data_IF_136345499214
#
_entry.id   IF_136345499214
#
_cell.length_a   1.000
_cell.length_b   1.000
_cell.length_c   1.000
_cell.angle_alpha   90.00
_cell.angle_beta   90.00
_cell.angle_gamma   90.00
#
_symmetry.space_group_name_H-M   'P 1'
#
loop_
_entity.id
_entity.type
_entity.pdbx_description
1 polymer ?
#
# COMPACT_ATOMS: atom_id res chain seq x y z
N UNK A 1 -11.71 11.98 -25.97
CA UNK A 1 -11.10 11.62 -25.09
C UNK A 1 -10.53 10.53 -24.57
N UNK A 2 -9.70 9.91 -24.58
CA UNK A 2 -9.21 8.62 -24.28
C UNK A 2 -8.57 8.70 -22.90
N UNK A 3 -8.01 7.94 -22.09
CA UNK A 3 -7.38 7.23 -20.93
C UNK A 3 -6.72 8.15 -20.51
N UNK A 4 -5.86 9.30 -21.39
CA UNK A 4 -4.78 10.13 -21.23
C UNK A 4 -5.46 11.84 -21.46
N UNK A 5 -5.08 12.65 -19.97
CA UNK A 5 -5.32 14.20 -20.47
C UNK A 5 -4.09 14.99 -21.50
N UNK A 6 -4.57 16.01 -21.52
CA UNK A 6 -4.05 16.67 -22.84
C UNK A 6 -2.24 17.53 -21.99
N UNK A 7 -2.56 17.34 -20.58
CA UNK A 7 -1.44 17.91 -20.16
C UNK A 7 -1.15 16.93 -18.51
N UNK A 8 -0.04 16.59 -18.19
CA UNK A 8 -0.10 15.89 -16.83
C UNK A 8 -0.74 16.28 -15.78
N UNK A 9 -1.25 15.73 -14.59
CA UNK A 9 -0.93 16.49 -13.38
C UNK A 9 0.35 16.59 -12.69
N UNK A 10 1.02 17.36 -12.35
CA UNK A 10 2.62 17.16 -11.99
C UNK A 10 2.14 17.79 -10.13
N UNK A 11 1.31 17.36 -9.43
CA UNK A 11 1.21 17.16 -8.05
C UNK A 11 1.46 16.27 -7.41
N UNK A 12 2.60 16.43 -6.27
CA UNK A 12 2.99 15.44 -5.71
C UNK A 12 1.88 15.86 -3.92
N UNK A 13 1.56 14.45 -3.87
CA UNK A 13 1.15 14.09 -2.54
C UNK A 13 2.56 13.22 -2.05
N UNK A 14 3.50 14.03 -1.16
CA UNK A 14 4.27 13.36 -0.45
C UNK A 14 4.25 13.19 0.62
N UNK A 15 4.62 12.49 1.19
CA UNK A 15 4.50 12.35 3.03
C UNK A 15 6.01 12.00 3.73
N UNK A 16 6.41 11.25 4.83
CA UNK A 16 7.10 11.19 5.38
C UNK A 16 7.25 10.90 6.87
N UNK A 17 8.17 9.60 7.38
CA UNK A 17 8.11 9.91 8.53
C UNK A 17 9.14 8.47 9.28
N UNK A 18 9.27 8.72 10.47
CA UNK A 18 10.35 7.98 11.39
C UNK A 18 9.51 7.09 12.49
N UNK A 19 10.26 6.20 12.82
CA UNK A 19 10.17 5.17 14.00
C UNK A 19 11.65 5.39 14.85
N UNK A 20 11.52 4.40 16.10
CA UNK A 20 13.38 4.20 16.53
C UNK A 20 13.79 3.65 15.57
N UNK A 21 13.57 2.66 14.79
CA UNK A 21 14.57 2.14 13.99
C UNK A 21 14.91 2.55 12.51
N UNK A 22 13.87 3.09 11.64
CA UNK A 22 14.00 3.14 10.70
C UNK A 22 13.16 5.15 10.29
N UNK A 23 13.57 5.45 8.86
CA UNK A 23 12.93 6.50 8.28
C UNK A 23 12.44 6.03 6.87
N UNK A 24 11.35 6.85 6.79
CA UNK A 24 10.86 6.41 5.21
C UNK A 24 10.02 7.68 4.66
N UNK A 25 10.20 7.78 3.40
CA UNK A 25 9.55 8.98 2.77
C UNK A 25 8.82 8.24 1.14
N UNK A 26 8.04 9.00 1.24
CA UNK A 26 6.94 8.53 -0.14
C UNK A 26 6.38 9.62 -0.96
N UNK A 27 6.02 9.62 -2.19
CA UNK A 27 5.33 10.32 -3.17
C UNK A 27 4.92 9.65 -4.43
N UNK A 28 3.51 10.36 -4.54
CA UNK A 28 2.56 9.71 -5.42
C UNK A 28 2.20 11.06 -6.48
N UNK A 29 2.05 10.88 -7.53
CA UNK A 29 1.56 11.43 -8.64
C UNK A 29 1.07 11.19 -9.57
N UNK A 30 0.02 11.46 -10.31
CA UNK A 30 -1.18 11.10 -11.11
C UNK A 30 -0.66 11.14 -12.73
N UNK A 31 0.25 12.18 -12.82
CA UNK A 31 0.88 12.01 -14.26
C UNK A 31 -0.68 12.42 -15.35
N UNK A 32 -0.30 11.50 -16.27
CA UNK A 32 -0.82 11.51 -18.06
C UNK A 32 -2.50 11.20 -17.41
N UNK A 33 -2.47 10.13 -16.81
CA UNK A 33 -3.72 9.17 -16.26
C UNK A 33 -4.91 10.13 -16.28
N UNK A 34 -5.79 10.13 -16.76
CA UNK A 34 -7.21 10.84 -16.25
C UNK A 34 -7.85 10.38 -15.03
N UNK A 35 -7.32 9.33 -14.36
CA UNK A 35 -7.54 8.78 -12.62
C UNK A 35 -6.27 8.72 -12.30
N UNK A 36 -6.04 8.78 -10.47
CA UNK A 36 -5.31 8.39 -9.84
C UNK A 36 -6.00 7.14 -9.11
N UNK A 37 -4.67 5.43 -9.59
CA UNK A 37 -5.65 4.70 -9.57
C UNK A 37 -4.52 3.96 -7.83
N UNK A 38 -3.33 4.20 -8.35
CA UNK A 38 -2.47 4.20 -7.37
C UNK A 38 -3.21 3.97 -5.86
N UNK A 39 -2.60 3.65 -4.71
CA UNK A 39 -2.98 3.48 -3.40
C UNK A 39 -1.29 3.20 -2.53
N UNK A 40 -1.51 3.62 -1.49
CA UNK A 40 -0.13 3.26 -0.43
C UNK A 40 -0.54 2.72 0.86
N UNK A 41 -0.07 2.31 1.39
CA UNK A 41 0.18 2.00 2.80
C UNK A 41 1.64 2.22 3.38
N UNK A 42 1.51 2.48 4.42
CA UNK A 42 3.27 3.06 5.31
C UNK A 42 2.57 3.22 6.94
N UNK A 43 3.07 2.23 7.68
CA UNK A 43 3.12 1.47 9.41
C UNK A 43 4.37 1.25 9.32
N UNK A 44 5.16 2.38 9.99
CA UNK A 44 6.16 2.14 10.73
C UNK A 44 6.26 1.53 12.08
N UNK A 45 5.00 1.71 12.67
CA UNK A 45 4.90 0.78 13.92
C UNK A 45 3.42 0.24 13.34
N UNK A 46 4.15 -1.50 12.74
CA UNK A 46 2.81 -1.96 12.64
C UNK A 46 2.29 -3.00 13.81
N UNK A 47 3.55 -3.25 14.73
CA UNK A 47 3.32 -4.12 16.00
C UNK A 47 4.52 -3.30 16.78
N UNK A 48 4.97 -4.10 17.68
CA UNK A 48 6.07 -4.02 18.69
C UNK A 48 7.07 -4.54 17.98
N UNK A 49 7.44 -5.18 16.52
CA UNK A 49 8.77 -5.35 16.05
C UNK A 49 8.74 -5.19 14.34
N UNK A 50 7.65 -4.88 13.81
CA UNK A 50 7.42 -5.24 12.42
C UNK A 50 7.16 -3.33 12.07
N UNK A 51 7.84 -2.97 10.71
CA UNK A 51 7.06 -2.21 10.12
C UNK A 51 6.51 -2.66 8.85
N UNK A 52 5.23 -2.43 8.38
CA UNK A 52 4.89 -2.36 6.68
C UNK A 52 4.81 -1.52 6.06
N UNK A 53 4.94 -1.59 4.56
CA UNK A 53 4.94 -0.92 3.58
C UNK A 53 4.62 -1.62 2.21
N UNK A 54 3.60 -0.90 1.32
CA UNK A 54 2.66 -1.21 0.28
C UNK A 54 2.60 -0.07 -0.42
N UNK A 55 2.71 -0.52 -1.75
CA UNK A 55 2.52 0.13 -2.83
C UNK A 55 1.46 -0.73 -3.56
N UNK A 56 0.45 -0.02 -4.24
CA UNK A 56 -0.96 -0.74 -4.98
C UNK A 56 -1.06 -0.22 -6.28
N UNK A 57 -0.96 -0.70 -7.37
CA UNK A 57 -1.28 -0.15 -8.54
C UNK A 57 -2.68 -0.35 -9.07
N UNK A 58 -3.79 0.15 -9.20
CA UNK A 58 -5.20 0.31 -9.66
C UNK A 58 -5.13 -0.22 -11.07
N UNK A 59 -5.88 -0.96 -11.39
CA UNK A 59 -6.44 -1.13 -13.13
C UNK A 59 -7.37 -1.25 -13.12
N UNK A 60 -8.17 -0.44 -13.96
CA UNK A 60 -9.53 -0.38 -14.03
C UNK A 60 -10.54 0.24 -12.84
N UNK A 61 -10.16 1.29 -11.97
CA UNK A 61 -10.55 1.76 -10.90
C UNK A 61 -9.57 1.25 -9.70
N UNK A 62 -9.40 2.40 -8.78
CA UNK A 62 -8.79 2.63 -7.66
C UNK A 62 -9.52 1.78 -6.43
N UNK A 63 -10.78 1.22 -6.31
CA UNK A 63 -11.10 0.01 -5.56
C UNK A 63 -10.46 -0.51 -4.58
N UNK A 64 -9.99 -1.22 -5.39
CA UNK A 64 -8.80 -2.98 -4.96
C UNK A 64 -7.51 -2.19 -4.21
N UNK A 65 -7.35 -1.28 -5.16
CA UNK A 65 -5.68 -0.80 -4.32
C UNK A 65 -6.00 -0.12 -2.98
N UNK A 66 -7.26 1.35 -2.80
CA UNK A 66 -7.63 0.98 -1.41
C UNK A 66 -8.01 0.31 -0.82
N UNK A 67 -8.72 -0.91 -1.13
CA UNK A 67 -8.67 -1.70 -0.23
C UNK A 67 -7.52 -2.73 0.38
N UNK A 68 -6.95 -2.74 -0.43
CA UNK A 68 -5.53 -3.75 -0.12
C UNK A 68 -4.80 -2.43 0.86
N UNK A 69 -4.51 -1.13 0.45
CA UNK A 69 -3.46 -0.45 1.42
C UNK A 69 -4.79 0.00 2.85
N UNK A 70 -5.24 -0.03 3.11
CA UNK A 70 -6.60 -0.08 4.25
C UNK A 70 -6.21 -1.53 4.99
N UNK A 71 -6.28 -2.24 4.30
CA UNK A 71 -6.43 -4.05 4.77
C UNK A 71 -5.78 -5.33 5.02
N UNK A 72 -4.75 -4.91 3.85
CA UNK A 72 -3.93 -6.32 3.83
C UNK A 72 -2.75 -6.53 4.71
N UNK A 73 -2.12 -5.01 5.38
CA UNK A 73 -1.59 -5.66 6.65
C UNK A 73 -2.01 -6.18 7.93
N UNK A 74 -3.24 -5.70 8.19
CA UNK A 74 -4.20 -5.95 9.19
C UNK A 74 -4.58 -7.68 9.00
N UNK A 75 -4.66 -8.43 7.40
CA UNK A 75 -5.18 -9.36 7.49
C UNK A 75 -3.61 -10.60 7.60
N UNK A 76 -2.38 -9.72 7.37
CA UNK A 76 -0.94 -10.16 7.84
C UNK A 76 -1.04 -10.68 9.07
N UNK A 77 -1.21 -9.30 10.00
CA UNK A 77 -1.05 -9.70 11.47
C UNK A 77 -2.16 -10.38 11.90
N UNK A 78 -3.41 -11.19 11.23
CA UNK A 78 -4.40 -11.73 12.00
C UNK A 78 -4.14 -13.05 11.73
N UNK A 79 -3.31 -13.59 10.48
CA UNK A 79 -2.97 -14.66 10.74
C UNK A 79 -2.29 -15.75 11.27
N UNK A 80 -2.35 -16.87 11.69
CA UNK A 80 -1.99 -17.59 12.96
C UNK A 80 -0.22 -17.91 12.99
N UNK A 81 -0.01 -17.67 10.93
CA UNK A 81 1.42 -17.92 10.85
C UNK A 81 2.65 -16.56 11.07
N UNK A 82 1.92 -15.50 11.53
CA UNK A 82 2.52 -14.24 11.90
C UNK A 82 3.07 -14.38 13.24
N UNK A 83 1.82 -14.85 14.20
CA UNK A 83 2.34 -15.66 15.60
C UNK A 83 3.69 -16.32 15.63
N UNK A 84 3.34 -17.06 14.95
CA UNK A 84 4.59 -18.03 14.67
C UNK A 84 5.77 -17.64 14.42
N UNK A 85 5.87 -16.25 13.99
CA UNK A 85 7.30 -16.08 13.40
C UNK A 85 7.02 -16.21 11.64
N UNK A 86 6.33 -16.63 11.05
CA UNK A 86 6.18 -17.08 9.80
C UNK A 86 5.50 -16.06 8.77
N UNK A 87 6.49 -15.27 8.61
CA UNK A 87 5.65 -14.15 7.73
C UNK A 87 5.59 -14.63 6.24
N UNK A 88 6.54 -15.30 5.75
CA UNK A 88 6.04 -15.52 3.98
C UNK A 88 4.38 -16.19 4.18
N UNK A 89 4.22 -17.08 4.89
CA UNK A 89 3.42 -18.07 4.84
C UNK A 89 1.93 -16.97 5.48
N UNK A 90 1.93 -15.94 6.76
CA UNK A 90 1.02 -14.67 6.69
C UNK A 90 0.73 -13.99 5.56
N UNK A 91 2.06 -13.11 4.71
CA UNK A 91 1.95 -12.55 3.88
C UNK A 91 1.02 -13.35 2.85
N UNK A 92 1.46 -14.62 2.06
CA UNK A 92 0.62 -15.28 1.16
C UNK A 92 -0.87 -15.51 1.06
N UNK A 93 -1.32 -16.21 2.39
CA UNK A 93 -2.51 -15.68 3.34
C UNK A 93 -3.28 -15.24 3.28
N UNK A 94 -3.09 -13.78 4.18
CA UNK A 94 -3.55 -12.68 3.60
C UNK A 94 -3.83 -12.37 2.11
N UNK A 95 -2.68 -12.38 1.41
CA UNK A 95 -3.35 -12.14 -0.18
C UNK A 95 -4.28 -13.37 -0.54
N UNK A 96 -4.05 -14.26 -0.29
CA UNK A 96 -4.84 -15.77 -0.65
C UNK A 96 -6.31 -15.22 -0.16
N UNK A 97 -6.72 -14.60 1.42
CA UNK A 97 -8.11 -14.64 1.84
C UNK A 97 -9.14 -13.73 1.06
N UNK A 98 -8.09 -13.04 0.55
CA UNK A 98 -9.47 -11.81 -0.60
C UNK A 98 -9.00 -12.74 -2.13
N UNK A 99 -9.31 -13.68 -2.33
CA UNK A 99 -9.29 -13.83 -3.91
C UNK A 99 -10.40 -15.11 -3.53
#
# INVERSE_FOLDING_TARGET
MGIYLSSPKTDKVSEDGENGQLRYGLSSMQGWRATMEDAHAAYPDLDDSTSFFGVYDGHGGKAVAKFCAKYLHQQVLKHQAYAAGDLSTSVQKAFLRYL
#
